data_IF_724111339636
#
_entry.id   IF_724111339636
#
_cell.length_a   1.000
_cell.length_b   1.000
_cell.length_c   1.000
_cell.angle_alpha   90.00
_cell.angle_beta   90.00
_cell.angle_gamma   90.00
#
_symmetry.space_group_name_H-M   'P 1'
#
loop_
_entity.id
_entity.type
_entity.pdbx_description
1 polymer ?
#
# COMPACT_ATOMS: atom_id res chain seq x y z
N UNK A 1 -6.50 2.61 9.87
CA UNK A 1 -6.36 1.43 10.17
C UNK A 1 -6.61 1.42 11.88
N UNK A 2 -6.00 1.54 12.56
CA UNK A 2 -5.96 1.69 14.12
C UNK A 2 -7.50 1.81 14.56
N UNK A 3 -8.26 2.97 14.27
CA UNK A 3 -9.48 2.93 14.44
C UNK A 3 -10.43 1.49 14.46
N UNK A 4 -10.46 1.02 13.29
CA UNK A 4 -10.49 -0.89 12.66
C UNK A 4 -10.29 -1.82 13.89
N UNK A 5 -9.08 -1.50 13.96
CA UNK A 5 -8.00 -2.02 14.77
C UNK A 5 -8.35 -2.65 16.23
N UNK A 6 -8.69 -1.06 16.86
CA UNK A 6 -8.97 -1.18 18.26
C UNK A 6 -10.45 -1.16 18.86
N UNK A 7 -11.73 -1.19 17.68
CA UNK A 7 -12.84 -1.52 17.43
C UNK A 7 -13.50 -2.77 17.20
N UNK A 8 -13.71 -4.12 18.19
CA UNK A 8 -14.09 -5.34 17.95
C UNK A 8 -15.08 -5.27 16.46
N UNK A 9 -16.30 -4.36 17.11
CA UNK A 9 -17.01 -4.77 16.27
C UNK A 9 -16.81 -4.35 14.59
N UNK A 10 -16.28 -3.15 14.49
CA UNK A 10 -15.95 -2.57 13.53
C UNK A 10 -15.10 -3.39 12.48
N UNK A 11 -13.90 -3.75 13.27
CA UNK A 11 -13.12 -4.82 12.94
C UNK A 11 -13.70 -5.93 12.23
N UNK A 12 -14.74 -6.79 13.16
CA UNK A 12 -15.62 -7.96 12.31
C UNK A 12 -16.33 -7.51 11.23
N UNK A 13 -16.46 -6.60 10.86
CA UNK A 13 -17.22 -5.84 9.88
C UNK A 13 -15.96 -5.94 8.55
N UNK A 14 -15.12 -5.32 9.05
CA UNK A 14 -14.25 -5.11 7.68
C UNK A 14 -13.58 -6.25 7.28
N UNK A 15 -13.46 -7.27 8.45
CA UNK A 15 -13.13 -8.56 8.37
C UNK A 15 -14.14 -9.22 7.17
N UNK A 16 -15.44 -9.34 7.84
CA UNK A 16 -16.39 -10.03 6.71
C UNK A 16 -16.26 -9.49 5.22
N UNK A 17 -16.60 -8.09 5.35
CA UNK A 17 -16.40 -7.57 4.00
C UNK A 17 -15.57 -7.76 3.18
N UNK A 18 -13.99 -8.18 4.07
CA UNK A 18 -12.87 -8.60 2.81
C UNK A 18 -13.16 -9.82 2.27
N UNK A 19 -13.75 -10.93 3.09
CA UNK A 19 -14.02 -12.23 2.99
C UNK A 19 -15.41 -12.03 2.07
N UNK A 20 -16.32 -11.31 2.05
CA UNK A 20 -16.79 -11.23 0.87
C UNK A 20 -16.89 -10.70 -0.29
N UNK A 21 -15.80 -9.93 -0.28
CA UNK A 21 -15.12 -9.31 -1.80
C UNK A 21 -14.66 -10.40 -2.31
N UNK A 22 -13.66 -11.39 -1.82
CA UNK A 22 -12.69 -12.32 -2.09
C UNK A 22 -13.55 -13.69 -2.69
N UNK A 23 -14.63 -13.94 -2.19
CA UNK A 23 -15.42 -14.76 -2.43
C UNK A 23 -16.43 -13.95 -3.84
N UNK A 24 -16.87 -13.30 -4.01
CA UNK A 24 -17.37 -12.57 -5.25
C UNK A 24 -16.08 -12.45 -6.51
N UNK A 25 -14.96 -11.92 -6.01
CA UNK A 25 -13.87 -12.10 -7.02
C UNK A 25 -13.42 -13.55 -7.45
N UNK A 26 -13.04 -13.79 -6.32
CA UNK A 26 -12.39 -15.32 -7.30
C UNK A 26 -13.69 -16.85 -7.03
N UNK A 27 -14.66 -16.55 -6.34
CA UNK A 27 -15.25 -17.70 -5.63
C UNK A 27 -14.97 -18.48 -4.39
N UNK A 28 -16.05 -18.26 -3.73
CA UNK A 28 -15.89 -19.12 -2.12
C UNK A 28 -15.21 -20.41 -2.44
N UNK A 29 -15.26 -21.33 -3.11
CA UNK A 29 -14.92 -22.68 -3.14
C UNK A 29 -13.46 -22.49 -3.93
N UNK A 30 -12.76 -21.28 -4.34
CA UNK A 30 -11.50 -21.25 -4.69
C UNK A 30 -10.87 -20.25 -3.39
N UNK A 31 -11.08 -20.35 -2.48
CA UNK A 31 -10.25 -19.71 -1.26
C UNK A 31 -9.92 -20.68 -0.45
N UNK A 32 -8.67 -21.53 -0.42
CA UNK A 32 -7.94 -21.89 0.40
C UNK A 32 -7.49 -21.33 1.64
N UNK A 33 -7.30 -20.27 2.12
CA UNK A 33 -6.62 -19.65 3.05
C UNK A 33 -7.34 -17.85 3.32
N UNK A 34 -7.96 -17.39 4.72
CA UNK A 34 -7.69 -16.33 4.54
C UNK A 34 -7.44 -15.97 6.32
N UNK A 35 -6.58 -15.59 6.49
CA UNK A 35 -5.74 -15.27 7.72
C UNK A 35 -5.69 -14.00 7.71
N UNK A 36 -5.83 -13.60 9.24
CA UNK A 36 -5.51 -12.51 9.28
C UNK A 36 -4.19 -11.68 10.75
N UNK A 37 -3.14 -11.10 10.00
CA UNK A 37 -2.17 -11.19 11.28
C UNK A 37 -2.56 -9.25 11.77
N UNK A 38 -2.07 -9.51 12.55
CA UNK A 38 -2.43 -8.53 13.86
C UNK A 38 -0.92 -8.42 15.03
N UNK A 39 0.19 -9.27 14.77
CA UNK A 39 1.11 -9.00 15.67
C UNK A 39 2.27 -8.02 14.54
N UNK A 40 1.61 -7.84 13.64
CA UNK A 40 3.28 -6.96 13.12
C UNK A 40 2.29 -5.36 12.73
N UNK A 41 3.35 -4.48 12.63
CA UNK A 41 3.51 -3.19 12.13
C UNK A 41 1.49 -2.35 12.09
N UNK A 42 0.77 -2.91 11.05
CA UNK A 42 -0.76 -3.11 10.58
C UNK A 42 -0.91 -3.87 10.57
N UNK A 43 -2.32 -4.52 10.77
CA UNK A 43 -2.93 -5.54 10.54
C UNK A 43 -3.60 -5.52 9.35
N UNK A 44 -3.54 -6.77 8.57
CA UNK A 44 -3.82 -7.03 6.99
C UNK A 44 -4.21 -8.64 7.10
N UNK A 45 -4.62 -8.88 6.39
CA UNK A 45 -5.29 -10.12 5.33
C UNK A 45 -4.42 -10.63 4.25
N UNK A 46 -3.91 -11.81 4.54
CA UNK A 46 -3.51 -12.98 3.42
C UNK A 46 -4.90 -13.93 3.22
N UNK A 47 -4.96 -13.45 2.14
CA UNK A 47 -5.94 -14.64 1.28
C UNK A 47 -5.40 -15.62 0.48
N UNK A 48 -5.16 -16.73 -0.02
CA UNK A 48 -4.79 -17.61 -0.54
C UNK A 48 -5.63 -18.29 -2.04
N UNK A 49 -5.61 -18.15 -3.49
CA UNK A 49 -6.91 -18.94 -3.63
C UNK A 49 -6.00 -19.23 -4.98
N UNK A 50 -6.94 -20.63 -5.05
CA UNK A 50 -6.63 -21.49 -6.10
C UNK A 50 -7.14 -21.29 -7.80
N UNK A 51 -6.66 -20.76 -8.85
CA UNK A 51 -7.36 -20.42 -10.49
C UNK A 51 -8.36 -21.04 -10.54
N UNK A 52 -9.44 -22.37 -9.89
CA UNK A 52 -9.83 -22.98 -10.55
C UNK A 52 -11.53 -22.34 -11.40
N UNK A 53 -10.90 -22.55 -12.64
CA UNK A 53 -11.86 -21.91 -13.55
C UNK A 53 -13.40 -23.08 -13.59
N UNK A 54 -14.92 -22.38 -13.87
CA UNK A 54 -15.53 -23.25 -14.06
C UNK A 54 -16.29 -24.47 -14.99
N UNK A 55 -15.00 -24.77 -15.60
CA UNK A 55 -14.61 -26.03 -16.44
C UNK A 55 -13.63 -26.62 -15.90
N UNK A 56 -12.94 -26.81 -14.79
CA UNK A 56 -12.69 -27.16 -14.03
C UNK A 56 -10.76 -27.24 -13.84
N UNK A 57 -10.68 -26.28 -15.22
CA UNK A 57 -9.10 -25.95 -15.31
C UNK A 57 -8.36 -25.56 -14.33
N UNK A 58 -6.75 -24.83 -14.39
CA UNK A 58 -6.18 -24.10 -13.53
C UNK A 58 -5.64 -23.28 -14.45
N UNK A 59 -6.16 -21.70 -14.12
CA UNK A 59 -5.93 -20.53 -15.36
C UNK A 59 -5.95 -18.90 -14.60
N UNK A 60 -4.98 -18.91 -13.98
CA UNK A 60 -4.62 -17.90 -13.52
C UNK A 60 -5.19 -15.85 -14.41
N UNK A 61 -4.79 -16.33 -15.44
CA UNK A 61 -5.04 -15.39 -16.52
C UNK A 61 -6.79 -15.30 -16.62
N UNK A 62 -7.08 -16.43 -16.42
CA UNK A 62 -8.86 -16.13 -17.07
C UNK A 62 -9.61 -15.67 -15.67
N UNK A 63 -9.05 -16.02 -14.02
CA UNK A 63 -9.55 -15.85 -12.93
C UNK A 63 -8.90 -14.48 -12.36
N UNK A 64 -7.83 -13.22 -12.94
CA UNK A 64 -7.34 -12.31 -12.68
C UNK A 64 -7.74 -11.59 -13.60
N UNK A 65 -7.53 -11.94 -15.41
CA UNK A 65 -8.04 -10.92 -16.33
C UNK A 65 -6.77 -10.57 -16.77
N UNK A 66 -7.38 -9.36 -17.45
CA UNK A 66 -6.29 -8.62 -18.18
C UNK A 66 -5.80 -7.51 -17.33
N UNK A 67 -5.18 -6.42 -17.48
CA UNK A 67 -4.62 -5.05 -16.87
C UNK A 67 -6.11 -3.97 -16.43
N UNK A 68 -6.44 -4.05 -17.44
CA UNK A 68 -7.88 -3.10 -17.36
C UNK A 68 -9.11 -3.92 -16.22
N UNK A 69 -9.59 -5.10 -16.35
CA UNK A 69 -9.48 -6.16 -15.11
C UNK A 69 -9.76 -5.91 -13.89
N UNK A 70 -8.06 -5.85 -13.76
CA UNK A 70 -7.54 -5.71 -12.56
C UNK A 70 -7.51 -4.46 -12.03
N UNK A 71 -7.13 -3.42 -12.82
CA UNK A 71 -7.63 -2.04 -12.31
C UNK A 71 -9.08 -1.72 -12.12
N UNK A 72 -9.99 -2.45 -12.90
CA UNK A 72 -11.44 -2.19 -11.96
C UNK A 72 -11.67 -2.72 -11.11
N UNK A 73 -10.91 -3.91 -10.66
CA UNK A 73 -11.23 -4.59 -9.09
C UNK A 73 -10.61 -3.80 -8.17
N UNK A 74 -9.70 -3.08 -8.72
CA UNK A 74 -8.90 -2.12 -7.68
C UNK A 74 -10.25 -0.70 -7.43
N UNK A 75 -11.28 -0.22 -8.74
CA UNK A 75 -12.43 0.17 -7.67
C UNK A 75 -13.43 -0.18 -7.56
N UNK A 76 -13.47 -1.26 -7.50
CA UNK A 76 -14.68 -2.26 -6.80
C UNK A 76 -14.55 -2.40 -5.64
N UNK A 77 -13.34 -2.74 -5.25
CA UNK A 77 -12.94 -3.04 -3.93
C UNK A 77 -12.67 -1.47 -3.21
N UNK A 78 -12.48 -0.62 -3.67
CA UNK A 78 -12.45 1.02 -3.12
C UNK A 78 -13.87 1.11 -2.56
N UNK A 79 -14.79 0.66 -3.78
CA UNK A 79 -16.26 0.91 -3.70
C UNK A 79 -16.52 0.19 -2.22
N UNK A 80 -16.28 -1.12 -2.23
CA UNK A 80 -16.76 -2.07 -1.15
C UNK A 80 -16.28 -1.79 0.33
N UNK A 81 -15.14 -0.87 0.17
CA UNK A 81 -14.19 -0.11 1.70
C UNK A 81 -14.70 1.12 1.96
N UNK A 82 -15.45 1.68 1.30
CA UNK A 82 -15.92 2.88 1.66
C UNK A 82 -16.40 3.35 2.68
N UNK A 83 -17.13 2.65 3.19
CA UNK A 83 -18.16 2.31 4.59
C UNK A 83 -17.10 2.42 5.89
N UNK A 84 -15.98 1.96 5.22
CA UNK A 84 -14.33 2.17 5.96
C UNK A 84 -13.58 3.13 6.61
N UNK A 85 -14.07 4.01 5.76
CA UNK A 85 -13.41 5.37 5.05
C UNK A 85 -12.17 5.22 4.48
N UNK A 86 -12.00 3.83 3.57
CA UNK A 86 -11.05 3.99 2.62
C UNK A 86 -11.55 4.81 1.57
N UNK A 87 -10.58 4.89 0.53
CA UNK A 87 -10.39 5.86 -1.14
C UNK A 87 -10.05 5.18 -1.89
N UNK A 88 -10.27 5.31 -3.10
CA UNK A 88 -9.00 4.59 -4.21
C UNK A 88 -7.78 4.92 -4.22
N UNK A 89 -7.21 4.49 -4.53
CA UNK A 89 -5.61 4.54 -5.05
C UNK A 89 -5.62 5.25 -5.97
N UNK A 90 -4.66 6.19 -6.14
CA UNK A 90 -4.65 6.75 -7.95
C UNK A 90 -3.65 6.05 -8.74
N UNK A 91 -4.94 6.29 -9.79
CA UNK A 91 -5.06 5.73 -10.98
C UNK A 91 -3.73 5.62 -11.74
N UNK A 92 -2.64 4.30 -12.71
CA UNK A 92 -1.75 4.85 -13.52
C UNK A 92 -0.56 5.98 -12.70
N UNK A 93 -0.26 5.37 -11.77
CA UNK A 93 1.16 6.07 -10.80
C UNK A 93 2.12 5.98 -11.68
N UNK A 94 2.51 4.89 -12.23
CA UNK A 94 3.71 3.95 -12.90
C UNK A 94 4.55 3.81 -11.29
N UNK A 95 4.03 3.57 -10.21
CA UNK A 95 4.71 2.83 -9.17
C UNK A 95 4.91 1.52 -9.60
N UNK A 96 6.20 1.14 -9.43
CA UNK A 96 6.60 -0.22 -9.02
C UNK A 96 6.60 -0.81 -7.69
N UNK A 97 5.63 -2.21 -7.24
CA UNK A 97 5.79 -2.75 -6.60
C UNK A 97 7.08 -3.14 -5.95
N UNK A 98 7.25 -2.66 -4.48
CA UNK A 98 8.77 -3.34 -3.97
C UNK A 98 8.39 -4.33 -3.11
N UNK A 99 9.74 -4.65 -2.50
CA UNK A 99 9.34 -5.86 -1.54
C UNK A 99 9.48 -5.08 -0.15
N UNK A 100 8.94 -6.05 0.85
CA UNK A 100 8.76 -5.00 2.58
C UNK A 100 10.31 -4.59 2.85
N UNK A 101 11.36 -5.75 3.01
CA UNK A 101 12.57 -4.92 2.94
C UNK A 101 13.38 -3.93 2.17
N UNK A 102 12.80 -4.01 0.90
CA UNK A 102 13.23 -2.76 0.21
C UNK A 102 13.04 -1.85 1.14
N UNK A 103 11.50 -1.98 0.73
CA UNK A 103 10.26 -0.60 1.51
C UNK A 103 11.00 -0.13 2.85
N UNK A 104 11.22 -0.70 4.01
CA UNK A 104 11.85 -0.82 5.07
C UNK A 104 12.77 -0.10 5.30
N UNK A 105 13.81 -0.71 4.39
CA UNK A 105 15.51 -0.06 4.15
C UNK A 105 15.37 1.40 3.40
N UNK A 106 14.45 1.93 2.59
CA UNK A 106 14.40 2.92 1.96
C UNK A 106 13.73 3.81 3.12
N UNK A 107 12.78 3.98 3.64
CA UNK A 107 12.27 4.48 4.98
C UNK A 107 13.33 4.86 6.02
N UNK A 108 14.09 3.82 6.23
CA UNK A 108 15.03 3.68 7.17
C UNK A 108 16.15 4.77 6.90
N UNK A 109 16.57 4.76 5.72
CA UNK A 109 17.11 5.96 4.93
C UNK A 109 16.71 7.10 5.18
N UNK A 110 15.47 7.41 4.60
CA UNK A 110 14.95 8.47 4.77
C UNK A 110 14.39 8.91 6.28
N UNK A 111 14.49 8.51 6.81
CA UNK A 111 14.53 9.17 8.26
C UNK A 111 15.57 9.33 8.87
N UNK A 112 16.78 8.71 8.61
CA UNK A 112 18.26 9.03 8.97
C UNK A 112 18.55 10.54 8.39
N UNK A 113 18.17 10.87 7.13
CA UNK A 113 17.82 12.12 6.60
C UNK A 113 17.48 13.36 6.85
N UNK A 114 16.79 12.71 8.05
CA UNK A 114 15.87 14.06 8.86
C UNK A 114 16.68 14.50 9.66
N UNK A 115 16.72 16.00 9.77
CA UNK A 115 17.62 16.46 10.95
C UNK A 115 16.55 16.92 11.68
N UNK A 116 17.09 17.49 13.12
CA UNK A 116 15.88 17.54 14.16
C UNK A 116 15.35 19.05 13.57
N UNK A 117 16.87 20.39 13.29
CA UNK A 117 16.43 21.58 12.58
C UNK A 117 15.31 21.46 11.55
N UNK A 118 14.80 20.60 10.84
CA UNK A 118 13.66 20.56 9.85
C UNK A 118 12.22 21.09 10.31
N UNK A 119 12.57 20.55 11.94
CA UNK A 119 11.09 21.47 12.58
C UNK A 119 10.90 22.66 13.02
N UNK A 120 10.17 23.74 12.93
CA UNK A 120 9.74 24.72 13.12
C UNK A 120 8.31 24.59 13.87
N UNK A 121 8.30 24.39 14.50
CA UNK A 121 6.65 23.83 14.80
C UNK A 121 6.05 25.89 14.69
N UNK A 122 4.93 26.17 14.01
CA UNK A 122 4.57 27.25 14.32
C UNK A 122 3.40 27.56 15.33
N UNK A 123 3.70 28.53 16.32
CA UNK A 123 2.73 29.04 17.43
C UNK A 123 1.26 29.39 17.05
N UNK A 124 0.55 28.93 17.89
CA UNK A 124 -0.98 29.20 17.62
C UNK A 124 -0.64 30.49 18.21
N UNK A 125 -1.81 32.06 18.35
CA UNK A 125 -1.67 33.00 18.57
C UNK A 125 -1.24 33.15 20.77
N UNK A 126 -1.94 31.76 21.20
CA UNK A 126 -1.69 31.34 22.30
C UNK A 126 -0.46 30.99 23.24
N UNK A 127 0.40 30.46 22.01
CA UNK A 127 2.09 30.04 22.15
C UNK A 127 1.95 28.84 22.17
N UNK A 128 0.85 27.56 22.14
CA UNK A 128 0.46 26.58 22.44
C UNK A 128 0.91 25.46 21.32
N UNK A 129 1.23 24.52 21.26
CA UNK A 129 1.44 23.99 20.10
C UNK A 129 0.26 22.57 19.93
N UNK A 130 -0.89 22.34 19.15
CA UNK A 130 -1.57 21.28 19.24
C UNK A 130 -0.88 20.04 18.95
N UNK A 131 -1.13 19.30 19.59
CA UNK A 131 0.10 17.81 19.93
C UNK A 131 -0.38 17.01 18.06
N UNK A 132 -1.66 17.02 17.96
CA UNK A 132 -1.85 16.48 16.82
C UNK A 132 -1.18 17.07 15.00
N UNK A 133 -1.09 18.53 15.75
CA UNK A 133 -0.65 18.90 14.17
C UNK A 133 0.93 18.83 14.38
N UNK A 134 1.46 18.60 15.10
CA UNK A 134 3.13 18.81 14.85
C UNK A 134 3.18 16.76 14.33
N UNK A 135 2.24 16.22 15.31
CA UNK A 135 2.69 14.86 14.46
C UNK A 135 1.93 14.04 13.17
N UNK A 136 0.90 15.25 12.96
CA UNK A 136 0.88 15.27 11.51
C UNK A 136 1.22 15.50 10.17
N UNK A 137 2.27 16.94 10.78
CA UNK A 137 3.52 17.71 10.12
C UNK A 137 4.92 16.48 9.96
N UNK A 138 4.69 15.70 10.77
CA UNK A 138 5.91 14.79 11.14
C UNK A 138 5.83 13.93 9.92
N UNK A 139 4.57 13.32 10.34
CA UNK A 139 3.90 12.22 9.26
C UNK A 139 4.13 12.47 7.79
N UNK A 140 3.67 13.83 7.00
CA UNK A 140 3.84 14.42 5.95
C UNK A 140 5.21 14.69 5.64
N UNK A 141 5.99 15.16 6.50
CA UNK A 141 7.41 15.50 6.10
C UNK A 141 8.10 14.12 6.01
N UNK A 142 7.68 12.83 6.85
CA UNK A 142 8.63 11.68 6.09
C UNK A 142 7.99 11.18 5.39
N UNK A 143 6.76 11.32 4.78
CA UNK A 143 6.22 10.56 3.76
C UNK A 143 6.79 11.30 2.36
N UNK A 144 6.83 12.53 2.30
CA UNK A 144 7.53 13.46 1.46
C UNK A 144 9.29 13.38 1.09
N UNK A 145 9.81 12.80 2.26
CA UNK A 145 11.16 12.46 2.15
C UNK A 145 11.59 11.39 1.89
N UNK A 146 10.49 10.22 2.08
CA UNK A 146 10.62 8.77 1.49
C UNK A 146 10.49 8.77 0.31
N UNK A 147 9.37 9.39 -0.08
CA UNK A 147 8.44 9.59 -1.83
C UNK A 147 10.26 10.46 -2.52
N UNK A 148 10.63 11.14 -1.98
CA UNK A 148 12.07 12.00 -2.59
C UNK A 148 12.80 10.74 -2.80
N UNK A 149 13.14 10.10 -1.69
CA UNK A 149 14.38 8.75 -1.54
C UNK A 149 13.78 7.56 -2.62
N UNK A 150 13.39 7.50 -2.71
CA UNK A 150 12.86 6.33 -4.34
C UNK A 150 12.83 6.99 -5.38
N UNK A 151 12.95 8.75 -5.77
CA UNK A 151 13.15 9.33 -6.93
C UNK A 151 14.26 9.13 -6.91
N UNK A 152 15.37 9.51 -5.69
CA UNK A 152 16.90 9.14 -6.16
C UNK A 152 17.30 7.82 -6.30
N UNK A 153 16.61 7.28 -6.22
CA UNK A 153 17.36 5.48 -5.92
C UNK A 153 16.74 5.34 -7.44
N UNK A 154 16.01 6.14 -8.06
CA UNK A 154 15.42 5.53 -9.76
C UNK A 154 16.09 6.30 -10.46
N UNK A 155 16.66 7.67 -10.13
CA UNK A 155 17.68 8.32 -10.77
C UNK A 155 18.99 7.53 -10.88
N UNK A 156 19.37 7.02 -9.75
CA UNK A 156 20.52 5.70 -9.89
C UNK A 156 20.72 4.76 -10.44
N UNK A 157 19.68 4.02 -10.71
CA UNK A 157 19.17 3.01 -11.28
C UNK A 157 19.41 3.41 -12.60
N UNK A 158 18.53 4.22 -13.22
CA UNK A 158 18.38 4.73 -14.44
C UNK A 158 19.60 5.44 -15.20
N UNK A 159 20.56 6.11 -14.08
CA UNK A 159 21.70 6.43 -15.12
C UNK A 159 23.35 5.32 -14.97
N UNK A 160 22.40 4.19 -14.02
CA UNK A 160 23.73 3.06 -14.66
C UNK A 160 23.19 2.25 -15.69
N UNK A 161 21.84 2.51 -16.36
CA UNK A 161 21.27 1.42 -17.52
C UNK A 161 21.83 2.52 -18.49
N UNK A 162 21.92 3.82 -18.60
CA UNK A 162 22.25 4.28 -19.67
C UNK A 162 23.78 4.16 -19.83
N UNK A 163 24.21 4.30 -18.79
CA UNK A 163 26.02 3.96 -18.72
C UNK A 163 26.06 2.21 -19.70
N UNK A 164 25.53 1.60 -19.18
CA UNK A 164 25.60 0.09 -19.29
C UNK A 164 24.87 0.29 -20.91
N UNK A 165 23.90 0.68 -21.29
CA UNK A 165 23.70 0.59 -23.06
C UNK A 165 24.31 2.24 -23.91
N UNK A 166 25.18 2.46 -23.35
CA UNK A 166 26.61 3.52 -23.63
C UNK A 166 27.67 2.58 -24.09
N UNK A 167 27.94 1.60 -23.16
CA UNK A 167 28.68 0.92 -23.53
C UNK A 167 28.41 -0.77 -24.42
N UNK A 168 26.81 -0.54 -25.11
CA UNK A 168 26.98 -1.97 -26.03
C UNK A 168 26.45 -1.58 -27.16
N UNK A 169 26.23 0.13 -27.24
CA UNK A 169 26.63 0.63 -28.99
C UNK A 169 27.80 1.00 -29.52
N UNK A 170 28.09 -0.63 -29.83
CA UNK A 170 29.18 -0.91 -31.29
C UNK A 170 28.42 -0.53 -32.49
#
# INVERSE_FOLDING_TARGET
MEKIENNSNLRKEWINANLEFIKKEFGEKNIVRFSIHRDEKTMHIHAVTVPLTNDGRLSARELLGNPKEMSQRQDRYADQMKSFGFQRGIKATGVKHEDAKTYYARIKQAQNSISQNDFKPEKNLLGVYKSESVEEMQNVLKSQKTALKSKDLEIAKLKEQQKKDSEFKI
#
